data_IF_659830883759
#
_entry.id   IF_659830883759
#
_cell.length_a   1.000
_cell.length_b   1.000
_cell.length_c   1.000
_cell.angle_alpha   90.00
_cell.angle_beta   90.00
_cell.angle_gamma   90.00
#
_symmetry.space_group_name_H-M   'P 1'
#
loop_
_entity.id
_entity.type
_entity.pdbx_description
1 polymer ?
#
# COMPACT_ATOMS: atom_id res chain seq x y z
N UNK A 1 -10.30 -11.32 25.03
CA UNK A 1 -11.42 -10.76 23.91
C UNK A 1 -10.86 -9.33 22.93
N UNK A 2 -9.83 -9.50 22.48
CA UNK A 2 -9.24 -7.88 21.81
C UNK A 2 -10.77 -7.69 21.33
N UNK A 3 -11.35 -6.42 21.70
CA UNK A 3 -12.42 -5.85 21.00
C UNK A 3 -11.42 -4.86 20.16
N UNK A 4 -12.17 -4.63 19.17
CA UNK A 4 -11.47 -4.19 17.91
C UNK A 4 -11.67 -2.66 18.06
N UNK A 5 -10.68 -1.56 18.53
CA UNK A 5 -11.10 -0.09 18.92
C UNK A 5 -12.18 0.48 17.54
N UNK A 6 -13.24 0.88 17.49
CA UNK A 6 -14.11 0.96 16.50
C UNK A 6 -13.10 2.52 15.82
N UNK A 7 -12.31 3.04 16.49
CA UNK A 7 -11.27 4.24 16.08
C UNK A 7 -10.64 3.78 15.10
N UNK A 8 -9.81 2.66 15.33
CA UNK A 8 -9.05 1.85 14.45
C UNK A 8 -9.29 1.51 13.11
N UNK A 9 -10.70 0.96 13.25
CA UNK A 9 -11.00 1.01 12.06
C UNK A 9 -11.46 1.96 11.19
N UNK A 10 -12.50 2.47 11.68
CA UNK A 10 -12.87 4.09 10.40
C UNK A 10 -11.63 4.81 10.41
N UNK A 11 -10.68 4.62 11.21
CA UNK A 11 -9.34 4.92 10.86
C UNK A 11 -8.48 5.07 9.33
N UNK A 12 -8.86 3.41 9.58
CA UNK A 12 -7.89 2.69 8.04
C UNK A 12 -9.14 3.15 6.88
N UNK A 13 -10.49 2.74 7.00
CA UNK A 13 -11.63 2.82 6.32
C UNK A 13 -11.74 4.65 5.39
N UNK A 14 -11.14 5.34 6.39
CA UNK A 14 -11.16 7.04 6.22
C UNK A 14 -10.01 6.75 5.51
N UNK A 15 -9.04 6.35 5.98
CA UNK A 15 -7.52 6.40 4.78
C UNK A 15 -7.58 5.57 3.16
N UNK A 16 -8.36 4.96 3.49
CA UNK A 16 -8.90 4.12 2.13
C UNK A 16 -9.63 5.62 0.91
N UNK A 17 -10.45 6.00 1.49
CA UNK A 17 -11.37 6.60 1.25
C UNK A 17 -10.62 8.12 0.79
N UNK A 18 -9.71 8.25 1.64
CA UNK A 18 -9.18 9.77 1.64
C UNK A 18 -7.75 9.26 0.33
N UNK A 19 -7.10 8.26 0.29
CA UNK A 19 -6.36 7.91 -0.88
C UNK A 19 -5.60 8.44 -1.73
N UNK A 20 -6.82 9.16 -2.62
CA UNK A 20 -6.51 10.25 -3.41
C UNK A 20 -5.85 11.59 -3.38
N UNK A 21 -6.35 11.63 -2.61
CA UNK A 21 -5.95 12.96 -1.65
C UNK A 21 -4.44 12.73 -1.03
N UNK A 22 -4.22 11.97 0.02
CA UNK A 22 -3.02 11.08 -0.11
C UNK A 22 -1.84 11.27 -1.25
N UNK A 23 -2.55 10.87 -2.03
CA UNK A 23 -1.26 10.50 -3.17
C UNK A 23 -1.11 11.84 -3.96
N UNK A 24 -2.22 12.92 -4.31
CA UNK A 24 -2.24 14.14 -4.47
C UNK A 24 -1.03 14.94 -3.98
N UNK A 25 -1.42 14.70 -2.23
CA UNK A 25 -0.35 15.75 -1.43
C UNK A 25 0.80 15.03 -1.67
N UNK A 26 1.28 13.62 -1.53
CA UNK A 26 3.06 13.47 -2.19
C UNK A 26 3.26 13.91 -3.45
N UNK A 27 2.32 13.92 -4.50
CA UNK A 27 2.21 14.35 -5.83
C UNK A 27 3.01 15.73 -5.74
N UNK A 28 2.08 16.28 -5.46
CA UNK A 28 2.72 18.57 -4.63
C UNK A 28 3.50 18.44 -3.78
N UNK A 29 4.29 17.44 -2.87
CA UNK A 29 4.71 17.58 -2.25
C UNK A 29 6.31 17.55 -3.01
N UNK A 30 6.02 16.38 -4.09
CA UNK A 30 7.24 15.73 -5.14
C UNK A 30 8.13 16.72 -5.81
N UNK A 31 7.16 18.48 -6.02
CA UNK A 31 7.28 18.88 -7.16
C UNK A 31 8.66 19.49 -6.53
N UNK A 32 9.72 20.06 -7.77
CA UNK A 32 11.20 20.20 -7.92
C UNK A 32 12.12 19.63 -7.03
N UNK A 33 11.81 18.59 -6.53
CA UNK A 33 12.58 17.20 -6.20
C UNK A 33 13.64 17.18 -7.31
N UNK A 34 13.40 16.67 -8.83
CA UNK A 34 13.92 16.68 -9.42
C UNK A 34 15.08 17.54 -9.70
N UNK A 35 14.72 18.79 -9.41
CA UNK A 35 15.59 20.15 -9.16
C UNK A 35 17.20 20.11 -8.34
N UNK A 36 16.81 18.75 -7.31
CA UNK A 36 17.24 19.45 -5.95
C UNK A 36 18.76 18.59 -6.39
N UNK A 37 19.72 19.29 -5.98
CA UNK A 37 21.34 17.97 -5.90
C UNK A 37 21.05 16.63 -5.43
N UNK A 38 21.67 16.21 -6.14
CA UNK A 38 22.17 14.55 -5.76
C UNK A 38 22.73 14.58 -5.02
N UNK A 39 22.75 13.83 -3.65
CA UNK A 39 24.21 14.10 -2.79
C UNK A 39 24.43 12.74 -2.49
N UNK A 40 25.51 12.05 -2.09
CA UNK A 40 25.98 11.07 -1.53
C UNK A 40 26.69 11.09 -0.32
N UNK A 41 26.73 9.86 0.61
CA UNK A 41 27.20 10.30 1.90
C UNK A 41 28.60 9.47 1.65
N UNK A 42 29.38 10.71 2.17
CA UNK A 42 31.25 10.16 2.10
C UNK A 42 31.93 10.71 3.64
N UNK A 43 32.55 9.93 3.73
CA UNK A 43 32.64 9.94 5.48
C UNK A 43 31.72 10.47 6.70
N UNK A 44 30.86 10.18 6.74
CA UNK A 44 29.26 10.45 7.21
C UNK A 44 28.87 11.49 6.78
N UNK A 45 29.54 12.24 5.16
CA UNK A 45 28.70 13.96 5.19
C UNK A 45 27.95 13.65 3.67
N UNK A 46 26.91 14.30 3.68
CA UNK A 46 26.29 14.62 2.24
C UNK A 46 27.38 15.43 1.46
N UNK A 47 27.84 14.73 0.23
CA UNK A 47 28.68 15.63 -0.82
C UNK A 47 27.61 15.42 -1.95
N UNK A 48 27.34 16.62 -2.98
CA UNK A 48 26.85 16.80 -4.01
C UNK A 48 27.43 15.71 -5.16
N UNK A 49 27.21 15.16 -6.14
CA UNK A 49 27.93 14.46 -6.64
C UNK A 49 27.85 15.23 -7.95
N UNK A 50 27.21 16.38 -8.10
CA UNK A 50 27.46 17.20 -9.53
C UNK A 50 26.35 17.60 -10.57
N UNK A 51 25.64 16.56 -10.22
CA UNK A 51 24.39 16.07 -10.79
C UNK A 51 23.11 16.09 -10.07
N UNK A 52 21.77 17.12 -10.56
CA UNK A 52 20.27 17.10 -10.00
C UNK A 52 20.33 15.47 -9.88
N UNK A 53 19.25 14.92 -9.14
CA UNK A 53 18.22 13.92 -9.14
C UNK A 53 17.64 13.88 -10.36
N UNK A 54 16.92 14.69 -10.88
CA UNK A 54 16.14 14.69 -12.11
C UNK A 54 17.16 14.20 -13.59
N UNK A 55 18.54 15.35 -13.41
CA UNK A 55 19.42 14.51 -13.92
C UNK A 55 19.92 12.92 -14.51
N UNK A 56 20.12 12.73 -12.94
CA UNK A 56 20.39 11.06 -12.73
C UNK A 56 19.07 9.95 -13.15
N UNK A 57 17.86 10.86 -12.47
CA UNK A 57 17.09 9.80 -12.94
C UNK A 57 16.75 10.13 -14.30
N UNK A 58 16.62 10.78 -15.26
CA UNK A 58 16.80 10.78 -16.81
C UNK A 58 17.70 10.03 -17.42
N UNK A 59 19.05 9.87 -16.42
CA UNK A 59 20.08 8.89 -17.36
C UNK A 59 19.41 7.52 -16.80
N UNK A 60 18.85 7.32 -16.00
CA UNK A 60 18.62 6.11 -15.42
C UNK A 60 19.42 5.43 -14.63
N UNK A 61 19.98 6.42 -13.73
CA UNK A 61 21.04 5.91 -12.78
C UNK A 61 20.46 6.01 -11.32
N UNK A 62 21.01 5.19 -10.53
CA UNK A 62 20.14 4.95 -8.76
C UNK A 62 20.49 6.92 -8.24
N UNK A 63 19.80 6.85 -7.58
CA UNK A 63 19.59 8.15 -6.73
C UNK A 63 19.60 7.85 -5.24
N UNK A 64 20.13 6.85 -4.55
CA UNK A 64 20.18 6.37 -3.45
C UNK A 64 21.64 5.98 -3.72
N UNK A 65 22.14 6.47 -2.65
CA UNK A 65 23.45 6.33 -2.16
C UNK A 65 23.67 4.65 -1.53
N UNK A 66 24.91 3.97 -2.11
CA UNK A 66 24.85 2.61 -1.39
C UNK A 66 25.36 2.52 0.10
N UNK A 67 25.12 3.15 0.88
CA UNK A 67 24.96 3.38 2.06
C UNK A 67 23.84 3.60 2.80
N UNK A 68 23.20 4.07 1.91
CA UNK A 68 21.98 5.30 3.12
C UNK A 68 20.36 4.01 1.82
N UNK A 69 20.96 3.04 1.55
CA UNK A 69 19.30 2.67 0.73
C UNK A 69 18.72 1.51 1.84
N UNK A 70 17.27 2.07 2.34
CA UNK A 70 16.38 1.31 3.01
C UNK A 70 15.76 0.46 2.59
N UNK A 71 16.28 -0.48 3.63
CA UNK A 71 15.99 -2.43 3.63
C UNK A 71 14.51 -2.38 2.77
N UNK A 72 13.49 -1.85 4.06
CA UNK A 72 12.23 -1.89 3.57
C UNK A 72 11.43 -1.22 2.57
N UNK A 73 12.80 -0.36 1.25
CA UNK A 73 11.51 -0.03 0.21
C UNK A 73 12.45 -1.57 -0.97
N UNK A 74 12.84 -2.21 -0.38
CA UNK A 74 13.42 -3.54 -1.27
C UNK A 74 14.48 -2.94 -2.51
N UNK A 75 14.60 -3.74 -3.47
CA UNK A 75 15.06 -2.78 -4.99
C UNK A 75 14.25 -2.13 -5.40
N UNK A 76 14.68 -0.61 -5.68
CA UNK A 76 14.01 0.46 -5.99
C UNK A 76 14.47 0.31 -7.61
N UNK A 77 13.76 0.67 -8.71
CA UNK A 77 14.20 1.27 -9.92
C UNK A 77 15.22 2.06 -9.72
N UNK A 78 16.10 1.99 -10.98
CA UNK A 78 17.06 3.52 -10.94
C UNK A 78 15.95 4.91 -11.38
N UNK A 79 15.98 5.91 -10.44
CA UNK A 79 14.85 6.99 -11.10
C UNK A 79 13.59 6.52 -10.95
N UNK A 80 13.28 6.05 -10.01
CA UNK A 80 11.88 5.71 -9.26
C UNK A 80 11.40 6.39 -8.59
N UNK A 81 10.39 7.30 -7.97
CA UNK A 81 9.83 7.49 -6.73
C UNK A 81 10.54 7.04 -5.84
N UNK A 82 10.21 5.94 -5.40
CA UNK A 82 10.64 5.11 -4.11
C UNK A 82 12.72 5.23 -4.15
N UNK A 83 13.28 5.23 -5.66
CA UNK A 83 14.64 5.44 -5.42
C UNK A 83 15.29 6.90 -4.98
N UNK A 84 14.18 8.06 -5.46
CA UNK A 84 14.31 8.92 -4.81
C UNK A 84 13.75 9.45 -3.52
N UNK A 85 13.07 8.79 -2.64
CA UNK A 85 12.57 8.68 -1.63
C UNK A 85 13.98 8.28 -0.61
N UNK A 86 14.86 6.99 -1.09
CA UNK A 86 16.28 6.35 -0.54
C UNK A 86 17.43 7.75 -0.75
N UNK A 87 17.17 8.94 -1.30
CA UNK A 87 18.03 9.92 -1.94
C UNK A 87 18.16 10.52 -0.32
N UNK A 88 19.36 11.08 -0.37
CA UNK A 88 19.90 11.99 0.65
C UNK A 88 19.55 13.36 0.37
N UNK A 89 19.04 14.14 1.22
CA UNK A 89 18.48 15.44 1.96
C UNK A 89 19.91 16.53 2.14
N UNK A 90 20.23 17.83 1.87
CA UNK A 90 21.12 18.48 2.48
C UNK A 90 21.49 18.35 4.02
N UNK A 91 20.59 17.88 4.57
CA UNK A 91 20.80 17.64 5.88
C UNK A 91 21.56 16.06 6.57
N UNK A 92 21.34 15.42 5.34
CA UNK A 92 22.01 14.25 5.27
C UNK A 92 20.84 12.94 5.89
N UNK A 93 19.65 13.30 6.13
CA UNK A 93 18.79 12.94 5.76
C UNK A 93 17.89 11.96 4.31
N UNK A 94 17.03 10.98 4.60
CA UNK A 94 16.46 10.71 3.64
C UNK A 94 15.19 11.53 2.94
N UNK A 95 14.80 11.56 1.99
CA UNK A 95 13.45 12.33 1.31
C UNK A 95 12.28 11.48 1.92
N UNK A 96 12.68 9.78 2.09
CA UNK A 96 11.76 9.41 2.99
C UNK A 96 11.35 10.35 4.25
N UNK A 97 12.31 10.28 4.89
CA UNK A 97 12.18 11.18 6.07
C UNK A 97 11.10 12.47 6.21
N UNK A 98 11.75 13.29 5.51
CA UNK A 98 10.84 14.81 4.66
C UNK A 98 9.63 14.12 4.69
N UNK A 99 8.97 13.01 3.70
CA UNK A 99 7.75 12.84 3.28
C UNK A 99 6.81 12.86 4.20
N UNK A 100 7.87 11.78 5.23
CA UNK A 100 6.91 11.49 6.58
C UNK A 100 6.42 13.00 7.42
N UNK A 101 7.43 13.36 7.71
CA UNK A 101 7.54 14.62 8.64
C UNK A 101 6.24 15.71 7.71
N UNK A 102 6.67 15.80 6.65
CA UNK A 102 5.95 17.58 5.97
C UNK A 102 4.35 16.93 5.37
N UNK A 103 4.35 15.67 5.36
CA UNK A 103 3.02 15.39 4.43
C UNK A 103 2.21 14.13 5.64
N UNK A 104 2.72 13.04 6.10
CA UNK A 104 1.91 12.10 6.01
C UNK A 104 1.68 11.79 7.81
N UNK A 105 2.50 12.47 8.28
CA UNK A 105 2.51 12.89 9.96
C UNK A 105 0.98 13.24 9.84
N UNK A 106 1.00 14.66 9.22
CA UNK A 106 -0.25 15.69 9.39
C UNK A 106 -1.45 15.12 8.80
N UNK A 107 -1.21 14.65 7.38
CA UNK A 107 -2.16 13.90 6.33
C UNK A 107 -3.01 12.50 7.45
N UNK A 108 -2.43 12.01 8.22
CA UNK A 108 -2.76 10.51 9.16
C UNK A 108 -3.01 11.54 10.10
N UNK A 109 -2.31 12.63 10.96
CA UNK A 109 -3.41 12.99 12.28
C UNK A 109 -4.61 13.54 11.62
N UNK A 110 -5.14 13.98 10.48
CA UNK A 110 -6.29 14.53 10.36
C UNK A 110 -7.49 13.84 10.01
N UNK A 111 -6.61 12.41 9.24
CA UNK A 111 -7.48 11.14 9.07
C UNK A 111 -7.82 10.69 10.39
N UNK A 112 -7.06 10.69 12.11
CA UNK A 112 -7.60 9.95 12.91
C UNK A 112 -8.45 11.07 13.86
N UNK A 113 -8.14 12.24 13.55
CA UNK A 113 -9.21 13.27 14.01
C UNK A 113 -11.01 12.84 13.58
N UNK A 114 -10.84 12.68 12.14
CA UNK A 114 -12.06 12.76 11.63
C UNK A 114 -12.61 11.27 12.25
N UNK A 115 -11.92 10.29 12.27
CA UNK A 115 -12.54 9.18 13.04
C UNK A 115 -12.78 9.45 14.11
N UNK A 116 -12.35 9.58 14.59
CA UNK A 116 -12.99 10.29 16.13
C UNK A 116 -13.98 10.85 16.05
N UNK A 117 -14.29 12.06 15.01
CA UNK A 117 -15.54 12.47 14.92
C UNK A 117 -16.45 11.55 14.77
N UNK A 118 -16.20 10.94 13.95
CA UNK A 118 -17.40 9.84 12.97
C UNK A 118 -17.56 8.94 14.59
N UNK A 119 -16.67 8.27 15.14
CA UNK A 119 -16.50 7.30 16.12
C UNK A 119 -17.51 8.08 17.49
N UNK A 120 -17.69 9.11 17.58
CA UNK A 120 -18.23 9.98 18.78
C UNK A 120 -19.64 10.35 18.48
N UNK A 121 -20.21 10.12 16.83
CA UNK A 121 -21.71 10.41 16.82
C UNK A 121 -22.31 8.98 16.12
N UNK A 122 -21.53 7.58 15.98
CA UNK A 122 -22.07 6.25 15.63
C UNK A 122 -21.70 5.19 16.54
N UNK A 123 -20.58 5.62 17.63
CA UNK A 123 -20.73 4.83 18.83
C UNK A 123 -20.43 5.84 19.97
N UNK A 124 -21.53 6.54 20.62
CA UNK A 124 -21.45 7.66 21.52
C UNK A 124 -21.11 7.12 23.20
N UNK A 125 -21.81 5.63 23.62
CA UNK A 125 -21.16 5.06 24.30
C UNK A 125 -19.66 4.44 24.67
N UNK A 126 -19.17 3.40 23.91
CA UNK A 126 -18.06 2.81 23.45
C UNK A 126 -17.09 4.30 23.48
N UNK A 127 -17.56 5.11 22.53
CA UNK A 127 -16.47 6.63 22.53
C UNK A 127 -16.18 7.07 24.31
N UNK A 128 -17.51 7.11 24.73
CA UNK A 128 -17.35 7.80 26.14
C UNK A 128 -16.67 6.76 27.10
N UNK A 129 -16.45 5.56 27.11
CA UNK A 129 -15.84 4.55 28.09
C UNK A 129 -14.46 4.59 27.38
N UNK A 130 -14.07 4.76 26.17
CA UNK A 130 -12.68 4.68 25.49
C UNK A 130 -12.24 5.83 26.60
N UNK A 131 -13.31 7.24 25.93
CA UNK A 131 -12.69 8.09 26.80
C UNK A 131 -12.32 8.53 28.00
N UNK A 132 -12.92 7.77 28.96
CA UNK A 132 -12.40 7.35 30.27
C UNK A 132 -11.17 6.86 30.81
N UNK A 133 -11.01 5.48 29.69
CA UNK A 133 -9.82 4.62 29.72
C UNK A 133 -8.58 5.29 29.20
N UNK A 134 -8.44 5.97 28.30
CA UNK A 134 -7.83 7.40 27.76
C UNK A 134 -7.74 8.43 29.13
N UNK A 135 -8.65 8.66 29.82
CA UNK A 135 -8.18 9.78 30.83
C UNK A 135 -8.51 11.29 30.26
N UNK A 136 -9.25 11.21 29.31
CA UNK A 136 -9.41 12.38 28.07
C UNK A 136 -10.83 12.44 28.46
N UNK A 137 -11.48 13.99 28.10
CA UNK A 137 -12.52 14.66 28.13
C UNK A 137 -13.46 14.76 26.54
N UNK A 138 -12.34 14.60 25.48
CA UNK A 138 -13.01 14.46 24.11
C UNK A 138 -12.80 15.83 23.58
N UNK A 139 -12.89 16.73 24.50
CA UNK A 139 -12.67 18.34 24.19
C UNK A 139 -11.50 18.68 22.57
N UNK A 140 -10.17 17.91 23.16
CA UNK A 140 -9.39 18.15 22.26
C UNK A 140 -9.20 16.92 21.31
N UNK A 141 -9.62 16.55 20.34
CA UNK A 141 -9.34 15.35 19.55
C UNK A 141 -8.16 15.06 19.11
N UNK A 142 -7.37 15.93 18.74
CA UNK A 142 -6.07 16.39 18.64
C UNK A 142 -4.73 15.18 20.56
N UNK A 143 -5.43 15.61 20.97
CA UNK A 143 -5.16 15.01 22.64
C UNK A 143 -5.25 13.62 22.96
N UNK A 144 -6.50 13.36 22.05
CA UNK A 144 -7.35 11.74 22.47
C UNK A 144 -6.32 10.60 21.45
N UNK A 145 -6.20 11.47 20.07
CA UNK A 145 -5.27 10.84 18.80
C UNK A 145 -4.10 10.44 19.63
N UNK A 146 -3.81 11.55 19.98
CA UNK A 146 -2.08 11.42 20.37
C UNK A 146 -2.30 10.24 21.92
N UNK A 147 -2.97 10.20 22.91
CA UNK A 147 -2.66 9.32 23.77
C UNK A 147 -3.39 8.33 23.60
N UNK A 148 -3.97 7.86 22.67
CA UNK A 148 -4.45 6.70 21.99
C UNK A 148 -3.13 5.82 21.20
N UNK A 149 -2.10 7.18 20.47
CA UNK A 149 -1.38 6.48 19.99
C UNK A 149 -1.93 6.09 18.49
N UNK A 150 -2.90 6.28 18.07
CA UNK A 150 -3.33 5.82 16.51
C UNK A 150 -2.32 6.42 15.13
N UNK A 151 -2.37 7.56 15.68
CA UNK A 151 -1.30 7.70 14.12
C UNK A 151 -0.11 6.58 13.76
N UNK A 152 0.17 6.41 14.75
CA UNK A 152 1.65 5.11 14.63
C UNK A 152 1.04 4.13 13.70
N UNK A 153 0.22 3.05 13.65
CA UNK A 153 -0.07 2.16 13.00
C UNK A 153 -0.57 2.68 11.53
N UNK A 154 -0.91 4.01 11.61
CA UNK A 154 -1.81 4.15 10.33
C UNK A 154 -0.88 4.73 9.71
N UNK A 155 -0.02 5.73 10.22
CA UNK A 155 1.28 6.09 9.01
C UNK A 155 2.03 4.83 8.46
N UNK A 156 2.26 3.76 8.97
CA UNK A 156 3.07 2.96 8.45
C UNK A 156 1.94 2.07 7.32
N UNK A 157 0.37 2.33 7.14
CA UNK A 157 -0.24 1.69 6.55
C UNK A 157 -0.21 2.62 5.11
N UNK A 158 -0.72 4.20 5.10
CA UNK A 158 -0.29 5.11 4.45
C UNK A 158 1.09 5.64 3.71
N UNK A 159 2.43 5.26 4.13
CA UNK A 159 3.52 5.04 3.61
C UNK A 159 3.58 3.85 2.37
N UNK A 160 2.97 2.73 2.70
CA UNK A 160 2.70 1.91 2.14
C UNK A 160 2.09 1.68 0.89
N UNK A 161 0.72 2.53 0.94
CA UNK A 161 -0.37 3.09 0.45
C UNK A 161 0.34 3.68 -1.06
N UNK A 162 1.32 5.17 -0.34
CA UNK A 162 2.38 5.62 -1.31
C UNK A 162 3.13 5.07 -2.05
N UNK A 163 4.08 4.40 -1.64
CA UNK A 163 4.71 3.67 -2.21
C UNK A 163 4.21 2.40 -3.08
N UNK A 164 2.69 1.80 -2.87
CA UNK A 164 2.03 0.97 -3.95
C UNK A 164 2.01 1.81 -5.04
N UNK A 165 1.31 2.66 -4.52
CA UNK A 165 0.47 4.13 -5.86
C UNK A 165 1.97 4.59 -6.52
N UNK A 166 3.25 5.00 -6.16
CA UNK A 166 3.35 5.93 -6.91
C UNK A 166 5.20 5.41 -6.98
N UNK A 167 6.00 4.31 -6.00
CA UNK A 167 7.25 3.79 -5.51
C UNK A 167 7.89 3.29 -6.78
N UNK A 168 7.46 2.60 -7.81
CA UNK A 168 7.59 2.44 -9.42
C UNK A 168 7.72 3.20 -10.39
N UNK A 169 6.70 4.51 -10.03
CA UNK A 169 6.95 5.44 -11.17
C UNK A 169 7.95 6.68 -11.47
N UNK A 170 8.17 6.48 -12.81
CA UNK A 170 9.35 7.73 -12.48
C UNK A 170 9.24 8.96 -11.72
N UNK A 171 10.51 9.35 -11.49
CA UNK A 171 10.52 10.78 -9.90
C UNK A 171 9.91 11.81 -10.98
N UNK A 172 10.51 12.06 -12.62
CA UNK A 172 10.11 12.52 -13.30
C UNK A 172 8.37 12.92 -13.84
N UNK A 173 7.82 11.98 -13.81
CA UNK A 173 6.60 11.69 -14.41
C UNK A 173 5.73 11.48 -13.05
N UNK A 174 6.13 11.72 -11.69
CA UNK A 174 5.31 12.09 -10.74
C UNK A 174 5.76 13.50 -10.56
N UNK A 175 6.66 14.31 -10.88
CA UNK A 175 6.55 15.70 -11.02
C UNK A 175 6.08 16.75 -12.18
N UNK A 176 5.90 16.21 -13.63
CA UNK A 176 5.24 16.87 -14.36
C UNK A 176 3.80 16.09 -14.28
N UNK A 177 3.36 17.33 -14.12
CA UNK A 177 1.22 17.93 -14.70
C UNK A 177 1.00 16.45 -13.98
N UNK A 178 -0.21 16.20 -12.91
CA UNK A 178 -0.61 15.53 -12.59
C UNK A 178 -1.08 14.26 -12.63
N UNK A 179 -1.20 13.79 -11.27
CA UNK A 179 -1.24 11.99 -11.88
C UNK A 179 -2.24 11.62 -13.17
N UNK A 180 -1.51 11.07 -13.81
CA UNK A 180 -1.62 10.58 -15.31
C UNK A 180 -3.25 9.45 -14.44
N UNK A 181 -4.04 9.38 -15.22
CA UNK A 181 -5.27 8.55 -14.64
C UNK A 181 -5.17 6.95 -14.60
N UNK A 182 -3.98 6.16 -15.12
CA UNK A 182 -3.19 5.25 -14.61
C UNK A 182 -2.50 5.16 -13.34
N UNK A 183 -2.24 6.11 -12.96
CA UNK A 183 -1.38 6.21 -11.58
C UNK A 183 -2.85 5.88 -10.01
N UNK A 184 -3.70 6.89 -10.95
CA UNK A 184 -4.76 7.15 -9.84
C UNK A 184 -5.48 5.96 -9.63
N UNK A 185 -5.81 5.13 -11.19
CA UNK A 185 -6.10 3.76 -11.40
C UNK A 185 -5.79 2.76 -10.45
N UNK A 186 -3.94 3.00 -10.72
CA UNK A 186 -3.17 1.43 -10.20
C UNK A 186 -3.83 2.02 -8.77
N UNK A 187 -3.77 3.09 -8.18
CA UNK A 187 -4.01 3.41 -6.42
C UNK A 187 -5.57 2.70 -6.11
N UNK A 188 -6.43 3.48 -7.08
CA UNK A 188 -7.62 2.45 -6.78
C UNK A 188 -7.76 1.23 -6.91
N UNK A 189 -7.19 0.43 -7.60
CA UNK A 189 -7.15 -0.77 -7.74
C UNK A 189 -6.01 -1.38 -6.34
N UNK A 190 -5.59 -0.68 -5.72
CA UNK A 190 -5.08 -1.61 -4.69
C UNK A 190 -5.65 -1.34 -3.65
N UNK A 191 -6.53 -0.14 -3.15
CA UNK A 191 -8.02 0.57 -2.43
C UNK A 191 -9.27 -0.15 -2.98
N UNK A 192 -9.38 -0.80 -3.54
CA UNK A 192 -10.08 -1.59 -4.32
C UNK A 192 -10.07 -2.90 -3.23
N UNK A 193 -11.46 -3.38 -2.38
CA UNK A 193 -11.24 -4.34 -1.64
C UNK A 193 -11.20 -5.74 -3.20
N UNK A 194 -10.71 -6.72 -2.76
CA UNK A 194 -11.05 -8.19 -3.63
C UNK A 194 -12.46 -8.04 -3.63
N UNK A 195 -13.51 -7.18 -4.02
CA UNK A 195 -14.62 -7.35 -3.92
C UNK A 195 -15.12 -8.38 -3.07
N UNK A 196 -15.34 -8.07 -1.86
CA UNK A 196 -16.03 -8.72 -0.79
C UNK A 196 -17.01 -9.28 -1.32
N UNK A 197 -16.75 -10.87 -2.12
CA UNK A 197 -17.86 -11.50 -2.53
C UNK A 197 -18.58 -12.13 -1.19
N UNK A 198 -20.12 -11.82 -1.38
CA UNK A 198 -20.11 -12.23 0.42
C UNK A 198 -19.88 -13.59 0.56
N UNK A 199 -18.96 -13.60 1.74
CA UNK A 199 -18.50 -14.75 2.35
C UNK A 199 -19.84 -15.46 3.15
N UNK A 200 -20.67 -16.14 2.36
CA UNK A 200 -21.41 -17.26 2.62
C UNK A 200 -20.55 -18.36 3.26
N UNK A 201 -20.98 -18.66 4.73
CA UNK A 201 -19.88 -19.18 5.31
C UNK A 201 -19.55 -20.57 4.79
N UNK A 202 -17.30 -20.11 4.29
CA UNK A 202 -17.03 -20.67 3.63
C UNK A 202 -16.89 -22.22 4.99
N UNK A 203 -17.63 -23.18 4.59
CA UNK A 203 -17.66 -24.83 5.28
C UNK A 203 -16.16 -25.13 5.72
N UNK A 204 -15.98 -25.26 6.84
CA UNK A 204 -14.40 -25.48 7.13
C UNK A 204 -13.40 -26.26 6.57
N UNK A 205 -14.31 -27.07 5.51
CA UNK A 205 -13.53 -27.73 4.05
C UNK A 205 -13.00 -26.55 3.30
N UNK A 206 -13.61 -25.44 2.86
CA UNK A 206 -13.08 -24.63 2.12
C UNK A 206 -11.84 -23.97 2.09
N UNK A 207 -11.76 -23.63 3.94
CA UNK A 207 -10.68 -23.21 4.50
C UNK A 207 -9.16 -23.83 3.92
N UNK A 208 -9.21 -24.99 3.67
CA UNK A 208 -7.85 -25.61 3.59
C UNK A 208 -7.72 -25.62 2.04
N UNK A 209 -8.40 -25.98 1.13
CA UNK A 209 -8.53 -26.00 -0.28
C UNK A 209 -7.98 -24.37 -0.83
N UNK A 210 -8.65 -23.74 -0.28
CA UNK A 210 -8.27 -22.22 -0.17
C UNK A 210 -6.84 -21.66 0.26
N UNK A 211 -6.04 -22.67 1.50
CA UNK A 211 -5.16 -22.14 1.69
C UNK A 211 -4.03 -23.12 1.02
N UNK A 212 -4.34 -23.57 0.30
CA UNK A 212 -3.54 -24.66 -0.71
C UNK A 212 -3.84 -23.86 -2.21
N UNK A 213 -4.84 -23.39 -2.45
CA UNK A 213 -4.84 -22.40 -3.53
C UNK A 213 -3.80 -21.18 -3.88
N UNK A 214 -3.85 -20.31 -2.66
CA UNK A 214 -3.15 -19.26 -2.72
C UNK A 214 -1.22 -19.42 -2.53
N UNK A 215 -1.09 -20.39 -1.77
CA UNK A 215 0.50 -20.95 -1.80
C UNK A 215 0.22 -21.52 -3.40
N UNK A 216 -0.21 -22.40 -4.05
CA UNK A 216 -0.04 -22.75 -5.59
C UNK A 216 0.31 -21.40 -6.07
N UNK A 217 -0.67 -20.45 -6.13
CA UNK A 217 -0.25 -19.19 -6.87
C UNK A 217 1.18 -18.44 -6.64
N UNK A 218 1.23 -17.81 -5.00
CA UNK A 218 2.32 -17.75 -4.64
C UNK A 218 4.27 -18.11 -5.52
N UNK A 219 3.66 -19.73 -5.15
CA UNK A 219 5.06 -20.45 -5.65
C UNK A 219 4.56 -20.76 -7.23
N UNK A 220 3.69 -20.33 -8.35
CA UNK A 220 3.54 -20.50 -9.45
C UNK A 220 4.62 -19.63 -10.31
N UNK A 221 4.70 -18.00 -9.44
CA UNK A 221 4.87 -16.61 -9.99
C UNK A 221 3.85 -16.33 -11.28
N UNK A 222 2.54 -16.68 -10.95
CA UNK A 222 1.85 -16.02 -11.77
C UNK A 222 1.78 -14.38 -12.31
N UNK A 223 1.19 -14.18 -12.89
CA UNK A 223 0.93 -12.24 -13.01
C UNK A 223 -0.45 -12.18 -12.73
N UNK A 224 -1.09 -11.60 -11.75
CA UNK A 224 -2.01 -11.00 -10.67
C UNK A 224 -2.55 -9.71 -11.25
N UNK A 225 -3.98 -9.69 -11.40
CA UNK A 225 -4.64 -11.10 -11.81
C UNK A 225 -4.61 -11.68 -13.07
N UNK A 226 -4.47 -13.26 -12.62
CA UNK A 226 -4.53 -14.17 -13.22
C UNK A 226 -5.43 -13.67 -14.49
N UNK A 227 -4.63 -13.71 -15.79
CA UNK A 227 -5.07 -13.48 -17.00
C UNK A 227 -5.42 -14.94 -18.02
N UNK A 228 -6.39 -14.94 -18.61
CA UNK A 228 -6.19 -16.05 -19.52
C UNK A 228 -5.73 -16.99 -19.99
N UNK A 229 -4.46 -16.02 -20.64
CA UNK A 229 -3.87 -16.52 -21.46
C UNK A 229 -3.14 -17.76 -19.95
N UNK A 230 -2.66 -17.34 -18.84
CA UNK A 230 -1.71 -17.92 -17.53
C UNK A 230 -3.08 -19.22 -17.06
N UNK A 231 -4.24 -19.32 -17.32
CA UNK A 231 -5.37 -20.27 -17.24
C UNK A 231 -5.24 -21.89 -17.35
N UNK A 232 -4.35 -22.10 -18.21
CA UNK A 232 -3.07 -23.82 -18.09
C UNK A 232 -2.67 -23.67 -17.04
N UNK A 233 -1.34 -22.70 -16.86
CA UNK A 233 -0.68 -22.55 -15.60
C UNK A 233 -1.15 -22.65 -14.37
N UNK A 234 -1.97 -21.91 -14.17
CA UNK A 234 -2.96 -21.66 -13.50
C UNK A 234 -3.64 -23.10 -12.56
N UNK A 235 -4.12 -24.00 -13.55
CA UNK A 235 -4.82 -25.24 -13.24
C UNK A 235 -3.81 -26.47 -13.29
N UNK A 236 -2.23 -26.09 -13.72
CA UNK A 236 -1.40 -26.85 -13.21
C UNK A 236 -1.09 -26.87 -11.83
N UNK A 237 -0.44 -25.88 -11.26
CA UNK A 237 -0.20 -24.99 -9.98
C UNK A 237 -1.17 -26.10 -9.09
N UNK A 238 -2.52 -25.17 -9.30
CA UNK A 238 -3.92 -25.74 -8.23
C UNK A 238 -3.75 -27.35 -7.98
N UNK A 239 -3.78 -28.02 -9.26
CA UNK A 239 -3.15 -29.77 -9.10
C UNK A 239 -2.11 -30.07 -8.57
N UNK A 240 -1.10 -29.52 -8.73
CA UNK A 240 0.07 -30.03 -8.33
C UNK A 240 0.30 -29.64 -6.67
N UNK A 241 -0.22 -28.94 -6.04
CA UNK A 241 -0.66 -28.49 -4.93
C UNK A 241 -1.74 -29.29 -3.81
N UNK A 242 -2.80 -30.24 -4.77
CA UNK A 242 -3.17 -31.67 -3.94
C UNK A 242 -4.52 -31.29 -4.53
N UNK A 243 -5.13 -29.79 -4.98
CA UNK A 243 -6.85 -29.60 -5.39
C UNK A 243 -7.49 -30.89 -6.33
N UNK A 244 -8.24 -31.32 -5.94
CA UNK A 244 -9.29 -32.09 -6.89
C UNK A 244 -9.79 -31.16 -7.43
N UNK A 245 -10.27 -31.46 -8.98
CA UNK A 245 -11.17 -30.50 -9.81
C UNK A 245 -12.24 -30.28 -9.29
N UNK A 246 -13.27 -30.93 -8.36
CA UNK A 246 -14.34 -30.44 -7.45
C UNK A 246 -13.95 -28.85 -6.28
N UNK A 247 -12.96 -29.35 -5.97
CA UNK A 247 -12.08 -27.37 -5.21
C UNK A 247 -11.80 -27.36 -6.14
N UNK A 248 -11.08 -27.22 -7.20
CA UNK A 248 -10.55 -26.37 -7.92
C UNK A 248 -11.36 -25.45 -8.49
N UNK A 249 -12.82 -25.91 -8.62
CA UNK A 249 -14.29 -25.04 -9.14
C UNK A 249 -14.73 -24.60 -8.06
N UNK A 250 -14.56 -24.83 -6.87
CA UNK A 250 -15.01 -24.17 -5.33
C UNK A 250 -14.33 -23.02 -5.14
N UNK A 251 -13.18 -22.98 -5.49
CA UNK A 251 -11.95 -22.43 -4.96
C UNK A 251 -12.28 -20.75 -5.82
N UNK A 252 -12.15 -21.10 -7.01
CA UNK A 252 -11.75 -20.29 -8.54
C UNK A 252 -12.14 -18.98 -7.84
N UNK A 253 -13.49 -18.82 -7.63
CA UNK A 253 -14.41 -17.20 -7.33
C UNK A 253 -13.56 -16.88 -6.29
N UNK A 254 -12.58 -17.02 -5.40
CA UNK A 254 -12.35 -16.72 -4.09
C UNK A 254 -10.27 -16.00 -4.43
N UNK A 255 -10.23 -16.91 -5.87
CA UNK A 255 -8.86 -16.42 -6.54
C UNK A 255 -8.37 -15.31 -6.99
N UNK A 256 -7.12 -14.46 -7.04
CA UNK A 256 -7.04 -13.22 -7.74
C UNK A 256 -7.16 -13.40 -9.35
N UNK A 257 -8.03 -14.32 -9.99
CA UNK A 257 -8.05 -14.43 -11.23
C UNK A 257 -9.09 -13.28 -12.02
N UNK A 258 -8.90 -13.39 -13.29
CA UNK A 258 -9.62 -12.46 -13.95
C UNK A 258 -10.97 -13.20 -14.53
N UNK A 259 -12.45 -13.23 -14.98
CA UNK A 259 -13.40 -13.93 -14.89
C UNK A 259 -13.61 -14.87 -16.36
N UNK A 260 -12.74 -14.39 -17.33
CA UNK A 260 -12.55 -15.01 -18.14
C UNK A 260 -10.97 -16.33 -18.01
N UNK A 261 -10.58 -16.34 -16.81
CA UNK A 261 -9.58 -17.09 -16.66
C UNK A 261 -10.39 -18.30 -15.78
N UNK A 262 -11.58 -17.89 -14.85
CA UNK A 262 -12.34 -18.93 -14.49
C UNK A 262 -12.79 -19.48 -15.09
N UNK A 263 -13.48 -18.67 -16.28
CA UNK A 263 -14.17 -19.96 -17.00
C UNK A 263 -13.76 -20.73 -18.04
N UNK A 264 -11.93 -20.28 -18.19
CA UNK A 264 -10.96 -20.95 -19.14
C UNK A 264 -10.66 -22.35 -17.95
N UNK A 265 -10.56 -21.77 -16.76
CA UNK A 265 -10.31 -22.94 -16.28
C UNK A 265 -11.46 -24.05 -15.88
N UNK A 266 -12.34 -23.90 -15.28
CA UNK A 266 -13.83 -24.31 -15.40
C UNK A 266 -14.15 -25.12 -16.53
N UNK A 267 -13.92 -24.65 -18.03
CA UNK A 267 -14.18 -25.17 -19.33
C UNK A 267 -12.96 -26.22 -18.88
N UNK A 268 -11.68 -26.17 -18.79
CA UNK A 268 -10.45 -27.15 -18.59
C UNK A 268 -10.96 -28.32 -18.11
N UNK A 269 -11.52 -28.32 -16.71
CA UNK A 269 -11.79 -29.41 -15.88
C UNK A 269 -13.26 -29.76 -16.86
N UNK A 270 -14.20 -29.50 -17.24
CA UNK A 270 -15.35 -30.26 -17.56
C UNK A 270 -14.67 -30.91 -19.53
N UNK A 271 -13.82 -30.51 -19.97
CA UNK A 271 -13.34 -31.12 -20.93
C UNK A 271 -12.10 -32.35 -20.64
N UNK A 272 -12.05 -32.74 -19.63
CA UNK A 272 -11.13 -33.86 -18.89
C UNK A 272 -12.40 -34.70 -18.49
#
# INVERSE_FOLDING_TARGET
MFDVDPVDLLARELLRDRARDLVAEVCAWSVGLSDRPHLERRRGLPVATGLTLGQRAGAALPLSGEQDARLELGDTSPGSFADALAALTPEGRLYADELDQDVLAGFVLQTCVLATERASLLHPLEWAELLDDLGEDGTDPVSVVRTAEWEAPLRIEADLLVLAALGGASLLQVEAEGLPLSLVRAAEALLLPATPVEVGDADEELSGALFLAENAIQQAGLALPVPPEEAAALLAALTSEGLEPAEVLEVLPYLPVLADTADAVAHRLRAN
#
